data_IF_890040896086
#
_entry.id   IF_890040896086
#
_cell.length_a   1.000
_cell.length_b   1.000
_cell.length_c   1.000
_cell.angle_alpha   90.00
_cell.angle_beta   90.00
_cell.angle_gamma   90.00
#
_symmetry.space_group_name_H-M   'P 1'
#
loop_
_entity.id
_entity.type
_entity.pdbx_description
1 polymer ?
#
# COMPACT_ATOMS: atom_id res chain seq x y z
N UNK A 1 29.07 -8.07 9.47
CA UNK A 1 27.75 -8.52 10.49
C UNK A 1 27.77 -9.95 10.68
N UNK A 2 27.26 -10.56 11.29
CA UNK A 2 26.50 -12.03 11.70
C UNK A 2 25.36 -11.33 10.66
N UNK A 3 25.13 -11.94 10.06
CA UNK A 3 23.57 -12.74 8.95
C UNK A 3 22.88 -13.35 9.85
N UNK A 4 22.03 -13.83 8.74
CA UNK A 4 21.03 -15.12 9.56
C UNK A 4 21.37 -16.58 10.58
N UNK A 5 20.81 -16.42 11.40
CA UNK A 5 21.42 -17.69 12.46
C UNK A 5 20.27 -18.08 12.74
N UNK A 6 20.54 -19.68 11.97
CA UNK A 6 19.28 -20.64 11.98
C UNK A 6 20.31 -21.93 13.25
N UNK A 7 18.65 -21.75 14.18
CA UNK A 7 19.17 -22.95 14.90
C UNK A 7 18.65 -23.99 15.09
N UNK A 8 19.12 -25.20 14.74
CA UNK A 8 18.18 -26.53 14.97
C UNK A 8 18.42 -27.47 16.42
N UNK A 9 17.75 -27.84 17.07
CA UNK A 9 17.75 -29.07 17.94
C UNK A 9 17.76 -29.90 17.43
N UNK A 10 18.82 -31.18 17.62
CA UNK A 10 18.38 -32.28 16.92
C UNK A 10 18.77 -33.12 17.76
N UNK A 11 17.40 -34.12 17.93
CA UNK A 11 16.96 -35.42 19.05
C UNK A 11 17.74 -36.57 18.41
N UNK A 12 18.42 -37.51 19.13
CA UNK A 12 18.05 -39.13 18.39
C UNK A 12 16.85 -39.74 18.50
N UNK A 13 15.98 -40.49 17.60
CA UNK A 13 15.23 -41.21 17.57
C UNK A 13 15.63 -42.76 17.78
N UNK A 14 14.65 -43.03 18.62
CA UNK A 14 14.56 -44.66 17.89
C UNK A 14 14.09 -45.28 17.71
N UNK A 15 14.33 -47.11 17.50
CA UNK A 15 13.51 -47.62 16.36
C UNK A 15 12.14 -47.65 16.16
N UNK A 16 11.61 -46.85 16.86
CA UNK A 16 9.86 -47.00 17.00
C UNK A 16 9.89 -45.13 16.41
N UNK A 17 10.81 -44.61 16.17
CA UNK A 17 10.49 -43.50 15.68
C UNK A 17 10.48 -42.04 17.01
N UNK A 18 10.33 -42.61 18.21
CA UNK A 18 10.33 -41.52 18.98
C UNK A 18 11.29 -40.75 20.02
N UNK A 19 11.40 -39.32 20.09
CA UNK A 19 12.51 -38.80 20.15
C UNK A 19 12.82 -39.08 21.76
N UNK A 20 14.46 -39.75 21.56
CA UNK A 20 14.95 -40.12 23.12
C UNK A 20 15.91 -38.98 24.15
N UNK A 21 16.84 -38.59 23.10
CA UNK A 21 17.68 -38.25 23.69
C UNK A 21 18.36 -36.68 23.13
N UNK A 22 18.03 -35.51 23.46
CA UNK A 22 18.86 -34.44 22.59
C UNK A 22 20.42 -34.68 22.52
N UNK A 23 20.47 -34.31 21.41
CA UNK A 23 22.30 -34.88 20.63
C UNK A 23 22.82 -33.60 20.30
N UNK A 24 22.15 -32.52 20.34
CA UNK A 24 22.97 -30.73 20.30
C UNK A 24 22.02 -29.95 19.61
N UNK A 25 22.44 -28.75 19.43
CA UNK A 25 22.16 -27.70 18.53
C UNK A 25 23.37 -27.67 17.23
N UNK A 26 22.74 -27.43 15.89
CA UNK A 26 23.13 -27.26 14.85
C UNK A 26 22.67 -25.51 14.97
N UNK A 27 24.15 -24.95 14.78
CA UNK A 27 24.10 -23.18 14.34
C UNK A 27 24.32 -23.01 13.12
N UNK A 28 23.63 -22.81 11.78
CA UNK A 28 24.23 -22.18 10.89
C UNK A 28 24.26 -20.62 10.31
N UNK A 29 25.46 -20.53 10.09
CA UNK A 29 25.55 -18.95 9.79
C UNK A 29 25.93 -18.48 8.55
N UNK A 30 24.93 -17.48 7.81
CA UNK A 30 25.40 -17.42 6.79
C UNK A 30 26.00 -15.60 6.59
N UNK A 31 26.58 -15.56 6.25
CA UNK A 31 27.50 -14.27 5.51
C UNK A 31 26.45 -13.34 4.60
N UNK A 32 25.82 -12.55 4.74
CA UNK A 32 24.22 -11.79 3.72
C UNK A 32 24.97 -10.34 3.80
N UNK A 33 26.10 -10.19 4.13
CA UNK A 33 26.69 -8.93 3.79
C UNK A 33 26.79 -8.18 2.41
N UNK A 34 26.94 -8.70 1.66
CA UNK A 34 26.45 -8.26 0.12
C UNK A 34 25.30 -8.06 -0.33
N UNK A 35 24.63 -9.27 0.22
CA UNK A 35 23.34 -9.20 -0.16
C UNK A 35 22.21 -7.75 0.97
N UNK A 36 22.65 -7.27 1.95
CA UNK A 36 22.59 -6.38 2.86
C UNK A 36 22.98 -5.05 1.89
N UNK A 37 24.38 -5.24 1.92
CA UNK A 37 24.87 -3.91 0.48
C UNK A 37 24.28 -3.39 -0.60
N UNK A 38 23.63 -4.57 -1.54
CA UNK A 38 23.25 -4.53 -2.72
C UNK A 38 21.39 -4.03 -1.92
N UNK A 39 21.05 -4.54 -1.46
CA UNK A 39 19.34 -4.20 -0.85
C UNK A 39 19.63 -2.91 -0.68
N UNK A 40 20.51 -2.11 0.55
CA UNK A 40 20.58 -0.87 1.30
C UNK A 40 21.00 -0.01 -0.44
N UNK A 41 21.89 -0.38 -1.45
CA UNK A 41 22.19 0.51 -2.16
C UNK A 41 20.51 0.36 -3.35
N UNK A 42 19.94 -0.45 -3.58
CA UNK A 42 19.11 -0.56 -4.58
C UNK A 42 17.60 0.52 -3.57
N UNK A 43 17.68 0.34 -1.96
CA UNK A 43 16.50 1.53 -1.72
C UNK A 43 16.86 2.57 -1.57
N UNK A 44 18.63 3.18 -1.45
CA UNK A 44 19.07 4.86 -1.68
C UNK A 44 18.92 4.92 -3.17
N UNK A 45 19.31 4.62 -3.75
CA UNK A 45 18.95 4.53 -5.15
C UNK A 45 17.77 5.17 -5.92
N UNK A 46 16.70 4.08 -5.11
CA UNK A 46 15.19 4.62 -5.71
C UNK A 46 14.64 5.60 -4.77
N UNK A 47 15.13 5.67 -3.48
CA UNK A 47 15.16 6.77 -2.82
C UNK A 47 15.41 8.81 -3.52
N UNK A 48 16.47 8.24 -4.07
CA UNK A 48 17.27 9.39 -4.75
C UNK A 48 16.39 9.78 -6.02
N UNK A 49 16.33 8.46 -7.15
CA UNK A 49 15.21 8.95 -8.10
C UNK A 49 14.41 9.44 -8.13
N UNK A 50 13.17 8.86 -6.93
CA UNK A 50 11.89 9.39 -6.61
C UNK A 50 12.05 10.95 -6.20
N UNK A 51 13.03 10.84 -5.04
CA UNK A 51 12.99 13.03 -5.66
C UNK A 51 13.50 13.65 -6.23
N UNK A 52 14.31 12.97 -7.15
CA UNK A 52 14.77 13.93 -8.26
C UNK A 52 13.66 13.83 -9.52
N UNK A 53 12.95 13.16 -9.62
CA UNK A 53 11.71 12.70 -10.37
C UNK A 53 10.76 13.83 -9.66
N UNK A 54 10.29 13.71 -8.84
CA UNK A 54 9.35 15.18 -7.55
C UNK A 54 9.43 15.98 -7.98
N UNK A 55 10.66 16.59 -8.45
CA UNK A 55 11.09 18.02 -8.62
C UNK A 55 10.66 18.81 -9.93
N UNK A 56 11.39 17.90 -11.10
CA UNK A 56 10.89 18.17 -12.39
C UNK A 56 9.15 18.07 -12.56
N UNK A 57 8.13 16.89 -11.87
CA UNK A 57 7.48 17.25 -12.31
C UNK A 57 6.12 18.27 -11.75
N UNK A 58 6.64 18.39 -10.15
CA UNK A 58 6.09 19.50 -9.59
C UNK A 58 6.16 21.07 -10.28
N UNK A 59 7.82 21.26 -11.27
CA UNK A 59 7.41 22.36 -12.31
C UNK A 59 6.71 22.35 -12.83
N UNK A 60 6.42 21.19 -13.86
CA UNK A 60 5.32 21.02 -14.92
C UNK A 60 3.82 21.07 -14.29
N UNK A 61 3.35 20.61 -13.16
CA UNK A 61 2.50 21.09 -12.89
C UNK A 61 2.36 22.55 -12.17
N UNK A 62 3.38 23.12 -11.54
CA UNK A 62 3.13 24.32 -11.45
C UNK A 62 3.20 25.34 -12.90
N UNK A 63 3.83 25.01 -13.89
CA UNK A 63 3.80 25.74 -15.01
C UNK A 63 2.34 25.56 -15.69
N UNK A 64 1.98 24.46 -16.08
CA UNK A 64 0.71 24.17 -16.13
C UNK A 64 -0.05 25.27 -15.40
N UNK A 65 -0.59 25.24 -13.77
CA UNK A 65 -1.14 26.24 -13.40
C UNK A 65 -1.19 27.48 -13.62
N UNK A 66 -0.19 27.80 -13.91
CA UNK A 66 0.43 29.50 -14.75
C UNK A 66 -0.41 29.56 -15.92
N UNK A 67 0.23 28.97 -16.95
CA UNK A 67 -1.11 28.65 -18.19
C UNK A 67 -2.37 28.77 -18.10
N UNK A 68 -3.22 28.23 -16.67
CA UNK A 68 -4.39 28.08 -16.55
C UNK A 68 -5.11 29.41 -15.58
N UNK A 69 -3.84 30.64 -15.41
CA UNK A 69 -4.52 31.52 -15.32
C UNK A 69 -4.39 32.16 -16.07
N UNK A 70 -5.93 32.71 -15.78
CA UNK A 70 -6.78 33.88 -16.81
C UNK A 70 -5.82 34.89 -17.03
N UNK A 71 -5.06 35.36 -15.85
CA UNK A 71 -4.08 36.87 -15.69
C UNK A 71 -2.77 36.40 -17.44
N UNK A 72 -3.09 35.62 -17.50
CA UNK A 72 -1.71 35.35 -18.44
C UNK A 72 -2.28 35.19 -19.69
N UNK A 73 -3.62 35.00 -20.10
CA UNK A 73 -4.18 34.81 -21.21
C UNK A 73 -5.33 33.71 -21.33
N UNK A 74 -6.39 33.66 -22.07
CA UNK A 74 -7.24 32.76 -22.70
C UNK A 74 -6.93 31.53 -23.40
N UNK A 75 -6.91 30.28 -22.64
CA UNK A 75 -6.63 29.13 -23.66
C UNK A 75 -7.80 29.09 -24.20
N UNK A 76 -7.64 28.34 -25.86
CA UNK A 76 -8.57 27.65 -26.78
C UNK A 76 -8.96 26.68 -26.07
N UNK A 77 -9.79 25.50 -26.25
CA UNK A 77 -10.29 24.65 -25.98
C UNK A 77 -9.64 23.29 -26.55
N UNK A 78 -8.26 23.27 -27.49
CA UNK A 78 -7.11 22.21 -27.60
C UNK A 78 -6.02 22.24 -26.71
N UNK A 79 -5.78 23.83 -26.00
CA UNK A 79 -5.24 24.14 -25.40
C UNK A 79 -5.60 23.59 -24.20
N UNK A 80 -6.46 23.84 -23.84
CA UNK A 80 -7.27 23.21 -22.52
C UNK A 80 -7.13 21.59 -22.33
N UNK A 81 -7.63 21.08 -23.22
CA UNK A 81 -7.32 19.64 -23.31
C UNK A 81 -5.72 19.17 -23.07
N UNK A 82 -5.06 19.61 -23.98
CA UNK A 82 -3.36 19.35 -23.44
C UNK A 82 -3.38 19.33 -22.62
N UNK A 83 -3.37 20.92 -21.87
CA UNK A 83 -2.81 21.41 -20.16
C UNK A 83 -3.50 20.10 -19.54
N UNK A 84 -4.81 19.43 -19.73
CA UNK A 84 -5.52 18.53 -18.91
C UNK A 84 -4.77 17.26 -18.81
N UNK A 85 -4.76 16.75 -20.31
CA UNK A 85 -3.63 15.38 -20.40
C UNK A 85 -2.35 15.66 -20.11
N UNK A 86 -1.36 16.80 -20.03
CA UNK A 86 -0.14 16.71 -19.26
C UNK A 86 -0.36 16.73 -17.77
N UNK A 87 -1.63 17.70 -16.87
CA UNK A 87 -1.45 17.41 -15.69
C UNK A 87 -2.10 15.74 -15.24
N UNK A 88 -3.07 14.68 -15.99
CA UNK A 88 -3.27 13.91 -15.63
C UNK A 88 -1.95 12.86 -15.16
N UNK A 89 -1.21 13.15 -16.95
CA UNK A 89 -0.02 12.32 -16.68
C UNK A 89 1.12 12.98 -15.61
N UNK A 90 1.36 14.21 -15.54
CA UNK A 90 2.32 14.47 -14.51
C UNK A 90 1.76 13.83 -12.92
N UNK A 91 0.53 13.82 -12.61
CA UNK A 91 0.03 13.86 -11.50
C UNK A 91 -0.01 11.88 -11.07
N UNK A 92 -0.10 11.34 -12.37
CA UNK A 92 0.08 9.83 -12.41
C UNK A 92 1.37 9.41 -12.06
N UNK A 93 2.57 10.59 -12.59
CA UNK A 93 4.28 9.86 -12.18
C UNK A 93 4.39 10.65 -10.89
N UNK A 94 3.72 11.61 -10.55
CA UNK A 94 3.95 12.08 -8.95
C UNK A 94 3.44 10.83 -7.84
N UNK A 95 2.11 10.29 -8.09
CA UNK A 95 1.78 8.77 -7.61
C UNK A 95 2.64 7.69 -7.60
N UNK A 96 2.92 6.89 -8.86
CA UNK A 96 3.78 5.86 -9.26
C UNK A 96 5.14 6.14 -8.23
N UNK A 97 5.62 7.25 -8.02
CA UNK A 97 7.05 8.01 -7.76
C UNK A 97 7.07 7.38 -6.02
N UNK A 98 6.00 8.23 -5.64
CA UNK A 98 5.44 7.93 -4.30
C UNK A 98 5.11 6.40 -3.80
N UNK A 99 4.18 5.73 -4.74
CA UNK A 99 4.28 4.05 -4.42
C UNK A 99 5.67 3.17 -4.05
N UNK A 100 6.49 4.17 -5.25
CA UNK A 100 7.86 3.17 -5.47
C UNK A 100 9.14 3.51 -4.00
N UNK A 101 8.87 4.56 -3.54
CA UNK A 101 9.18 4.78 -2.78
C UNK A 101 8.57 4.32 -1.10
N UNK A 102 7.85 4.13 -1.12
CA UNK A 102 6.92 3.57 0.06
C UNK A 102 7.37 2.06 -0.16
N UNK A 103 7.06 1.56 -1.28
CA UNK A 103 7.52 0.35 -1.15
C UNK A 103 8.36 -0.51 -1.29
N UNK A 104 9.51 0.56 -1.27
CA UNK A 104 11.55 0.45 -0.94
C UNK A 104 11.30 0.76 0.71
N UNK A 105 10.75 1.36 0.87
CA UNK A 105 10.79 1.53 2.66
C UNK A 105 10.57 0.70 3.41
N UNK A 106 9.55 -0.06 3.33
CA UNK A 106 8.93 -1.67 3.59
C UNK A 106 9.85 -2.63 3.12
N UNK A 107 10.33 -2.92 2.22
CA UNK A 107 11.31 -3.85 1.75
C UNK A 107 13.24 -3.62 2.57
N UNK A 108 13.33 -2.61 2.73
CA UNK A 108 14.26 -2.20 3.64
C UNK A 108 14.07 -2.28 4.91
N UNK A 109 13.00 -2.42 5.34
CA UNK A 109 12.75 -2.81 6.92
C UNK A 109 12.87 -1.50 7.57
N UNK A 110 12.38 -0.08 6.78
CA UNK A 110 12.78 0.94 7.25
C UNK A 110 11.69 1.76 7.64
N UNK A 111 10.71 1.00 7.34
CA UNK A 111 8.73 1.25 8.11
C UNK A 111 8.89 1.52 9.26
N UNK A 112 9.04 3.17 9.71
CA UNK A 112 8.96 3.30 11.09
C UNK A 112 7.18 3.72 11.43
N UNK A 113 6.94 2.68 12.58
CA UNK A 113 5.09 2.84 12.80
C UNK A 113 5.42 4.01 14.12
N UNK A 114 4.39 4.93 13.70
CA UNK A 114 3.70 6.05 15.10
C UNK A 114 2.33 5.40 15.14
N UNK A 115 2.32 4.48 16.18
CA UNK A 115 1.00 3.85 16.79
C UNK A 115 0.37 4.72 17.52
N UNK A 116 -1.38 5.16 17.59
CA UNK A 116 -1.99 5.99 18.22
C UNK A 116 -3.18 5.38 18.25
N UNK A 117 -3.64 5.81 19.42
CA UNK A 117 -5.48 4.90 19.56
C UNK A 117 -6.40 6.03 18.70
N UNK A 118 -6.49 4.84 17.88
CA UNK A 118 -7.24 5.83 16.49
C UNK A 118 -8.82 5.00 15.97
N UNK A 119 -10.01 5.49 16.04
CA UNK A 119 -11.22 4.88 15.65
C UNK A 119 -11.31 4.16 14.18
N UNK A 120 -11.98 3.28 13.97
CA UNK A 120 -12.05 2.32 12.81
C UNK A 120 -12.67 3.36 11.60
N UNK A 121 -13.55 3.81 12.01
CA UNK A 121 -14.86 4.98 11.50
C UNK A 121 -13.15 6.07 10.83
N UNK A 122 -12.75 6.78 11.37
CA UNK A 122 -12.23 7.84 10.87
C UNK A 122 -11.06 7.61 10.01
N UNK A 123 -10.34 6.50 10.00
CA UNK A 123 -9.80 5.70 8.98
C UNK A 123 -10.11 5.40 8.02
N UNK A 124 -11.86 4.85 7.87
CA UNK A 124 -12.67 4.18 6.34
C UNK A 124 -13.19 5.96 6.49
N UNK A 125 -13.58 6.89 6.99
CA UNK A 125 -14.09 8.22 6.41
C UNK A 125 -12.81 9.08 5.37
N UNK A 126 -11.62 8.85 6.11
CA UNK A 126 -10.43 9.34 5.17
C UNK A 126 -10.23 8.71 4.20
N UNK A 127 -10.35 7.12 3.86
CA UNK A 127 -10.32 6.52 2.82
C UNK A 127 -11.32 6.49 1.67
N UNK A 128 -12.59 6.76 2.20
CA UNK A 128 -13.81 7.35 1.28
C UNK A 128 -13.93 8.86 0.45
N UNK A 129 -13.15 9.83 1.27
CA UNK A 129 -12.84 11.06 1.00
C UNK A 129 -11.77 11.11 -0.36
N UNK A 130 -10.79 10.29 0.31
CA UNK A 130 -9.46 10.55 -0.68
C UNK A 130 -9.86 9.58 -1.79
N UNK A 131 -10.92 8.93 -2.36
CA UNK A 131 -11.09 8.32 -3.46
C UNK A 131 -12.84 8.64 -4.09
N UNK A 132 -13.21 9.62 -3.15
CA UNK A 132 -14.13 10.58 -3.76
C UNK A 132 -14.32 10.76 -5.11
N UNK A 133 -13.59 11.68 -5.78
CA UNK A 133 -13.55 11.94 -7.05
C UNK A 133 -13.54 10.52 -8.26
N UNK A 134 -12.74 9.67 -7.32
CA UNK A 134 -12.79 8.73 -8.82
C UNK A 134 -13.85 7.59 -8.24
N UNK A 135 -14.37 7.78 -7.32
CA UNK A 135 -15.67 7.14 -7.19
C UNK A 135 -16.73 7.54 -8.40
N UNK A 136 -17.17 8.90 -7.85
CA UNK A 136 -17.61 9.46 -8.77
C UNK A 136 -17.75 9.74 -10.68
N UNK A 137 -16.65 9.22 -10.45
CA UNK A 137 -16.30 9.20 -12.22
C UNK A 137 -16.73 7.54 -12.80
N UNK A 138 -16.54 6.56 -11.70
CA UNK A 138 -17.08 5.44 -12.47
C UNK A 138 -18.41 5.02 -12.19
N UNK A 139 -19.02 6.20 -11.14
CA UNK A 139 -20.27 5.95 -10.71
C UNK A 139 -20.48 5.05 -9.97
N UNK A 140 -19.68 4.96 -8.92
CA UNK A 140 -19.59 3.18 -7.97
C UNK A 140 -20.65 3.87 -6.94
N UNK A 141 -21.17 3.10 -6.11
CA UNK A 141 -22.16 3.66 -4.58
C UNK A 141 -21.24 2.86 -3.29
N UNK A 142 -20.45 4.10 -2.71
CA UNK A 142 -19.90 3.31 -1.91
C UNK A 142 -20.77 3.00 -0.41
N UNK A 143 -20.84 1.59 0.07
CA UNK A 143 -21.72 1.49 1.80
C UNK A 143 -20.62 1.30 2.35
N UNK A 144 -20.87 1.76 3.71
CA UNK A 144 -20.25 2.15 4.69
C UNK A 144 -21.11 1.33 5.84
N UNK A 145 -20.48 0.53 6.59
CA UNK A 145 -20.88 -0.69 7.25
C UNK A 145 -20.12 -0.82 8.75
N UNK A 146 -20.67 -1.15 9.77
CA UNK A 146 -19.85 -1.18 11.08
C UNK A 146 -20.94 -0.50 12.03
N UNK A 147 -21.02 -1.60 13.19
CA UNK A 147 -21.63 -1.65 14.39
C UNK A 147 -21.43 -0.46 15.58
N UNK A 148 -22.18 0.06 15.76
CA UNK A 148 -22.66 1.15 17.01
C UNK A 148 -21.65 1.15 17.93
N UNK A 149 -21.30 0.43 18.09
CA UNK A 149 -20.26 -0.33 19.23
C UNK A 149 -18.96 -0.58 18.72
N UNK A 150 -17.61 -0.35 18.35
CA UNK A 150 -16.46 -1.00 17.91
C UNK A 150 -15.31 -0.45 18.79
N UNK A 151 -14.18 -1.13 19.18
CA UNK A 151 -13.20 -1.30 20.15
C UNK A 151 -12.10 0.04 19.10
N UNK A 152 -11.23 0.79 19.87
CA UNK A 152 -10.48 1.57 19.10
C UNK A 152 -9.17 0.78 18.98
N UNK A 153 -8.33 0.77 17.70
CA UNK A 153 -7.49 0.68 17.32
C UNK A 153 -6.15 1.45 18.24
N UNK A 154 -5.01 0.87 18.20
CA UNK A 154 -3.57 1.07 18.45
C UNK A 154 -2.82 0.92 17.33
N UNK A 155 -3.02 1.57 16.41
CA UNK A 155 -2.53 1.73 14.80
C UNK A 155 -1.68 2.97 14.99
N UNK A 156 -0.71 2.67 13.62
CA UNK A 156 -0.51 3.93 12.61
C UNK A 156 -1.53 4.52 11.98
N UNK A 157 -2.27 5.38 12.16
CA UNK A 157 -3.21 6.06 11.21
C UNK A 157 -2.81 5.93 9.96
N UNK A 158 -1.81 7.06 9.70
CA UNK A 158 -1.56 7.13 8.17
C UNK A 158 -1.42 5.87 7.40
N UNK A 159 -0.73 4.98 7.95
CA UNK A 159 -0.19 3.65 7.04
C UNK A 159 -1.79 2.93 7.20
N UNK A 160 -2.38 2.98 8.28
CA UNK A 160 -3.65 2.17 7.79
C UNK A 160 -4.57 2.75 6.60
N UNK A 161 -4.13 4.43 6.73
CA UNK A 161 -5.21 4.85 6.14
C UNK A 161 -5.03 4.31 4.62
N UNK A 162 -3.92 4.56 4.23
CA UNK A 162 -3.33 4.28 3.12
C UNK A 162 -3.59 3.05 2.24
N UNK A 163 -3.11 1.83 3.28
CA UNK A 163 -3.73 0.39 2.72
C UNK A 163 -5.16 0.88 2.45
N UNK A 164 -6.08 1.53 2.84
CA UNK A 164 -7.64 1.37 3.00
C UNK A 164 -7.84 1.93 1.88
N UNK A 165 -7.04 3.31 1.50
CA UNK A 165 -7.43 3.82 0.37
C UNK A 165 -6.92 2.97 -0.72
N UNK A 166 -5.54 2.64 -0.83
CA UNK A 166 -5.42 1.47 -1.86
C UNK A 166 -6.49 0.23 -2.29
N UNK A 167 -6.87 -0.23 -1.15
CA UNK A 167 -8.07 -1.27 -1.74
C UNK A 167 -9.66 -0.97 -1.85
N UNK A 168 -9.59 -0.14 -1.24
CA UNK A 168 -10.82 1.38 -2.10
C UNK A 168 -10.57 1.48 -3.33
N UNK A 169 -9.42 2.31 -3.71
CA UNK A 169 -9.37 2.43 -5.15
C UNK A 169 -9.22 1.23 -6.10
N UNK A 170 -8.62 0.17 -5.60
CA UNK A 170 -8.23 -1.20 -6.78
C UNK A 170 -10.35 -1.34 -6.68
N UNK A 171 -11.17 -1.96 -5.46
CA UNK A 171 -12.33 -1.76 -6.00
C UNK A 171 -13.30 -0.84 -6.28
N UNK A 172 -12.60 -0.01 -6.47
CA UNK A 172 -13.53 1.33 -7.73
C UNK A 172 -13.62 0.41 -8.88
N UNK A 173 -11.80 0.75 -9.22
CA UNK A 173 -11.16 0.37 -10.50
C UNK A 173 -11.31 -1.45 -11.41
N UNK A 174 -11.99 -1.78 -9.95
CA UNK A 174 -12.71 -3.45 -10.83
C UNK A 174 -13.89 -3.73 -10.49
N UNK A 175 -15.21 -2.60 -9.85
CA UNK A 175 -16.20 -2.65 -10.17
C UNK A 175 -16.81 -2.28 -11.48
N UNK A 176 -17.98 -2.85 -11.85
CA UNK A 176 -18.50 -2.51 -12.84
C UNK A 176 -19.21 -0.70 -12.72
N UNK A 177 -19.41 -0.45 -13.65
CA UNK A 177 -20.33 1.30 -13.70
C UNK A 177 -21.42 0.75 -13.08
N UNK A 178 -22.05 1.97 -12.37
CA UNK A 178 -22.70 2.01 -11.14
C UNK A 178 -23.07 0.64 -10.34
N UNK A 179 -22.16 0.33 -10.28
CA UNK A 179 -21.92 -1.27 -9.18
C UNK A 179 -21.55 -0.21 -7.93
N UNK A 180 -21.56 -1.40 -6.93
CA UNK A 180 -21.72 -1.40 -5.16
C UNK A 180 -20.20 -1.83 -4.95
N UNK A 181 -19.71 -1.15 -3.24
CA UNK A 181 -18.93 -1.32 -2.77
C UNK A 181 -19.38 -1.20 -1.28
N UNK A 182 -18.51 -2.24 -0.74
CA UNK A 182 -18.77 -2.13 0.95
C UNK A 182 -17.53 -2.07 1.57
N UNK A 183 -17.40 -1.32 2.08
CA UNK A 183 -16.53 -1.07 3.10
C UNK A 183 -16.63 -0.58 4.71
N UNK A 184 -16.15 -1.28 5.96
CA UNK A 184 -16.98 -1.32 6.77
C UNK A 184 -15.94 -2.32 7.90
N UNK A 185 -16.05 -2.35 8.80
CA UNK A 185 -15.33 -2.81 10.52
C UNK A 185 -16.55 -3.77 10.86
N UNK A 186 -15.63 -4.83 11.35
CA UNK A 186 -16.66 -5.47 12.89
C UNK A 186 -15.24 -5.84 13.55
N UNK A 187 -16.10 -6.66 14.96
CA UNK A 187 -15.31 -6.81 16.52
C UNK A 187 -15.38 -8.11 15.75
N UNK A 188 -14.51 -8.95 16.23
CA UNK A 188 -13.94 -10.39 16.27
C UNK A 188 -13.44 -10.50 17.14
N UNK A 189 -13.84 -11.18 18.34
CA UNK A 189 -13.29 -11.72 19.67
C UNK A 189 -12.35 -10.20 20.24
N UNK A 190 -10.82 -10.18 20.18
CA UNK A 190 -10.54 -9.64 20.52
C UNK A 190 -9.47 -8.34 19.31
N UNK A 191 -10.23 -8.62 18.03
CA UNK A 191 -9.89 -8.01 17.20
C UNK A 191 -10.84 -7.28 16.70
N UNK A 192 -10.17 -5.92 15.70
CA UNK A 192 -11.61 -5.48 14.78
C UNK A 192 -10.56 -5.94 12.88
N UNK A 193 -11.49 -6.37 12.53
CA UNK A 193 -11.36 -6.48 11.13
C UNK A 193 -12.02 -4.95 10.30
N UNK A 194 -11.35 -4.67 9.37
CA UNK A 194 -11.45 -3.63 8.25
C UNK A 194 -11.65 -4.26 6.71
N UNK A 195 -12.80 -4.47 5.85
CA UNK A 195 -12.90 -4.63 5.44
C UNK A 195 -13.18 -3.61 3.89
N UNK A 196 -12.86 -4.32 3.10
CA UNK A 196 -13.94 -3.79 1.43
C UNK A 196 -14.25 -4.74 0.80
N UNK A 197 -15.08 -4.92 0.39
CA UNK A 197 -15.78 -5.83 -0.70
C UNK A 197 -16.11 -5.29 -1.81
N UNK A 198 -15.85 -5.68 -2.61
CA UNK A 198 -15.89 -5.23 -4.49
C UNK A 198 -17.53 -6.63 -4.79
N UNK A 199 -17.78 -5.58 -5.78
CA UNK A 199 -19.33 -6.84 -6.54
C UNK A 199 -18.18 -7.02 -7.74
N UNK A 200 -17.15 -6.84 -8.22
CA UNK A 200 -16.54 -7.30 -9.85
C UNK A 200 -16.20 -8.13 -10.17
N UNK A 201 -15.61 -8.71 -11.23
CA UNK A 201 -15.80 -9.85 -11.53
C UNK A 201 -14.60 -10.55 -10.76
N UNK A 202 -14.29 -10.80 -9.81
CA UNK A 202 -13.18 -11.40 -9.02
C UNK A 202 -11.87 -11.54 -9.19
N UNK A 203 -11.01 -12.52 -8.77
CA UNK A 203 -9.79 -12.49 -8.85
C UNK A 203 -10.10 -14.14 -9.06
N UNK A 204 -9.31 -14.84 -9.70
CA UNK A 204 -8.94 -16.08 -10.33
C UNK A 204 -8.00 -16.56 -9.21
N UNK A 205 -8.99 -18.24 -8.88
CA UNK A 205 -8.21 -18.75 -7.51
C UNK A 205 -6.86 -18.64 -7.81
N UNK A 206 -6.50 -19.12 -9.47
CA UNK A 206 -5.18 -19.37 -8.98
C UNK A 206 -3.90 -18.69 -8.65
N UNK A 207 -4.61 -16.92 -8.45
CA UNK A 207 -3.95 -16.23 -8.33
C UNK A 207 -3.90 -15.86 -6.80
N UNK A 208 -5.15 -16.28 -5.92
CA UNK A 208 -5.57 -16.34 -4.35
C UNK A 208 -4.00 -16.06 -3.79
N UNK A 209 -3.03 -17.10 -3.74
CA UNK A 209 -2.03 -16.66 -2.75
C UNK A 209 -0.86 -16.18 -3.84
N UNK A 210 -0.59 -15.83 -4.92
CA UNK A 210 0.73 -14.79 -5.37
C UNK A 210 0.07 -13.35 -5.37
N UNK A 211 -1.15 -13.18 -4.93
CA UNK A 211 -1.44 -11.35 -5.21
C UNK A 211 -1.24 -10.78 -3.79
N UNK A 212 -0.44 -11.27 -3.19
CA UNK A 212 0.17 -11.00 -1.52
C UNK A 212 1.93 -10.71 -2.19
N UNK A 213 2.38 -11.89 -3.06
CA UNK A 213 3.52 -11.83 -3.38
C UNK A 213 4.35 -10.42 -3.93
N UNK A 214 5.87 -10.86 -3.67
CA UNK A 214 6.58 -10.17 -4.29
C UNK A 214 7.04 -10.49 -5.85
N UNK A 215 6.48 -9.91 -6.69
CA UNK A 215 7.10 -10.11 -7.86
C UNK A 215 6.99 -12.17 -8.75
#
# INVERSE_FOLDING_TARGET
>A
GLGDVYKRQIHVMDGDGRETEYAGDVILLKNITEFKELDSAKTTFISTISHELKTPISAILMSLKLLEDKRIGDMNDEQIALAGSIRESSDRLLEITGELLKMTQVEAGKLQLNPKITKPIELIDYAIKANRVQAERFNCHIEVEYPEKISKLFVDSEKIAWVLTNLLSNAIHYTPENGRIVIGAHQVDKKVEIFVQDFGKGIDPRYHQSIFDRY
#
